data_IF_358369385880
#
_entry.id   IF_358369385880
#
_cell.length_a   1.000
_cell.length_b   1.000
_cell.length_c   1.000
_cell.angle_alpha   90.00
_cell.angle_beta   90.00
_cell.angle_gamma   90.00
#
_symmetry.space_group_name_H-M   'P 1'
#
loop_
_entity.id
_entity.type
_entity.pdbx_description
1 polymer ?
#
# COMPACT_ATOMS: atom_id res chain seq x y z
N UNK A 1 -20.64 -15.99 10.55
CA UNK A 1 -20.68 -14.96 9.73
C UNK A 1 -19.62 -15.17 8.59
N UNK A 2 -19.85 -14.54 7.53
CA UNK A 2 -19.41 -14.51 6.26
C UNK A 2 -18.23 -13.47 5.92
N UNK A 3 -17.39 -13.22 7.67
CA UNK A 3 -16.39 -11.93 7.50
C UNK A 3 -15.04 -13.08 7.09
N UNK A 4 -14.54 -12.46 6.74
CA UNK A 4 -12.75 -12.57 6.57
C UNK A 4 -11.72 -11.89 7.22
N UNK A 5 -11.45 -12.39 7.91
CA UNK A 5 -9.94 -11.46 8.66
C UNK A 5 -8.83 -11.25 7.71
N UNK A 6 -8.16 -9.78 6.69
CA UNK A 6 -7.31 -9.66 6.31
C UNK A 6 -5.92 -9.68 7.01
N UNK A 7 -4.81 -10.55 6.74
CA UNK A 7 -3.67 -10.49 7.38
C UNK A 7 -2.88 -9.51 7.06
N UNK A 8 -2.02 -8.47 7.46
CA UNK A 8 -1.15 -7.34 6.55
C UNK A 8 -0.10 -7.84 6.48
N UNK A 9 0.51 -7.70 4.88
CA UNK A 9 1.64 -7.59 4.94
C UNK A 9 2.70 -6.33 5.88
N UNK A 10 3.58 -7.01 6.66
CA UNK A 10 3.92 -6.12 7.21
C UNK A 10 5.73 -5.45 7.13
N UNK A 11 5.95 -4.32 7.09
CA UNK A 11 7.14 -3.84 7.28
C UNK A 11 8.15 -4.26 7.62
N UNK A 12 8.38 -4.80 9.10
CA UNK A 12 9.15 -5.81 9.68
C UNK A 12 9.77 -4.84 11.05
N UNK A 13 8.77 -3.82 11.08
CA UNK A 13 9.75 -3.12 12.51
C UNK A 13 9.67 -3.50 13.40
N UNK A 14 11.00 -3.20 14.28
CA UNK A 14 10.89 -4.10 15.62
C UNK A 14 10.72 -5.05 15.46
N UNK A 15 9.38 -5.70 15.98
CA UNK A 15 9.51 -7.30 16.70
C UNK A 15 7.94 -7.78 15.63
N UNK A 16 7.70 -7.12 14.59
CA UNK A 16 6.31 -7.09 13.86
C UNK A 16 6.83 -8.76 13.29
N UNK A 17 5.65 -9.35 13.19
CA UNK A 17 5.39 -10.81 12.04
C UNK A 17 4.45 -10.36 10.89
N UNK A 18 5.04 -11.10 10.02
CA UNK A 18 4.11 -10.71 8.60
C UNK A 18 5.21 -10.27 7.43
N UNK A 19 6.55 -9.54 8.15
CA UNK A 19 7.03 -9.07 6.96
C UNK A 19 7.76 -10.09 6.00
N UNK A 20 7.70 -10.88 5.62
CA UNK A 20 7.98 -12.27 4.41
C UNK A 20 6.69 -13.24 4.60
N UNK A 21 6.39 -13.39 3.06
CA UNK A 21 5.26 -14.06 2.71
C UNK A 21 5.45 -15.80 3.53
N UNK A 22 6.41 -15.85 3.93
CA UNK A 22 6.44 -17.39 4.53
C UNK A 22 6.07 -17.14 5.99
N UNK A 23 6.01 -15.86 6.43
CA UNK A 23 5.64 -15.64 7.69
C UNK A 23 4.03 -15.47 7.80
N UNK A 24 3.95 -15.00 7.01
CA UNK A 24 2.43 -14.91 6.80
C UNK A 24 1.47 -16.43 6.51
N UNK A 25 2.54 -17.17 5.43
CA UNK A 25 2.32 -18.40 5.02
C UNK A 25 1.75 -19.15 7.20
N UNK A 26 3.12 -18.96 7.08
CA UNK A 26 3.20 -19.71 8.72
C UNK A 26 2.14 -19.77 10.08
N UNK A 27 1.26 -18.13 9.73
CA UNK A 27 0.50 -17.66 10.08
C UNK A 27 -1.57 -18.95 9.87
N UNK A 28 -0.55 -18.80 8.62
CA UNK A 28 -2.19 -19.48 8.02
C UNK A 28 -2.09 -21.07 8.22
N UNK A 29 -1.11 -21.85 8.25
CA UNK A 29 -0.63 -23.01 8.97
C UNK A 29 -1.00 -23.29 9.98
N UNK A 30 -0.84 -22.12 11.17
CA UNK A 30 -0.96 -22.20 12.10
C UNK A 30 -2.43 -22.38 12.57
N UNK A 31 -3.39 -21.33 11.87
CA UNK A 31 -5.03 -21.12 12.17
C UNK A 31 -5.95 -22.32 11.47
N UNK A 32 -6.97 -23.04 13.03
CA UNK A 32 -7.52 -24.30 12.04
C UNK A 32 -8.30 -23.85 11.46
N UNK A 33 -8.92 -22.27 11.94
CA UNK A 33 -10.05 -21.70 10.25
C UNK A 33 -9.37 -21.13 9.49
N UNK A 34 -8.66 -21.00 9.19
CA UNK A 34 -7.54 -20.38 7.70
C UNK A 34 -8.62 -20.72 6.74
N UNK A 35 -9.62 -20.93 6.42
CA UNK A 35 -10.64 -20.51 4.98
C UNK A 35 -11.13 -19.34 5.45
N UNK A 36 -11.28 -18.52 6.30
CA UNK A 36 -11.80 -17.18 6.76
C UNK A 36 -10.36 -16.14 6.51
N UNK A 37 -9.25 -16.73 6.71
CA UNK A 37 -8.07 -15.67 6.21
C UNK A 37 -8.06 -14.80 4.84
N UNK A 38 -6.99 -13.88 4.62
CA UNK A 38 -7.15 -13.22 3.59
C UNK A 38 -5.70 -12.37 3.75
N UNK A 39 -5.39 -12.10 2.83
CA UNK A 39 -4.30 -10.83 2.74
C UNK A 39 -4.49 -9.47 2.35
N UNK A 40 -4.30 -8.47 2.98
CA UNK A 40 -4.31 -7.02 2.67
C UNK A 40 -2.52 -7.09 2.46
N UNK A 41 -2.74 -6.58 1.20
CA UNK A 41 -1.02 -6.44 0.33
C UNK A 41 -0.79 -5.30 0.74
N UNK A 42 0.00 -4.55 1.50
CA UNK A 42 0.35 -2.99 1.86
C UNK A 42 1.71 -3.00 0.69
N UNK A 43 1.52 -2.01 -0.11
CA UNK A 43 2.75 -1.24 -1.11
C UNK A 43 4.23 -1.00 0.15
N UNK A 44 3.78 -0.12 1.18
CA UNK A 44 4.51 1.00 1.64
C UNK A 44 5.55 -0.89 2.64
N UNK A 45 4.56 -1.24 3.45
CA UNK A 45 5.01 -2.14 4.28
C UNK A 45 6.35 -3.15 3.19
N UNK A 46 5.62 -3.96 2.20
CA UNK A 46 6.13 -4.60 1.18
C UNK A 46 7.76 -4.14 0.82
N UNK A 47 7.35 -2.82 0.31
CA UNK A 47 8.83 -2.26 -0.08
C UNK A 47 9.54 -2.04 1.40
N UNK A 48 8.99 -1.33 2.19
CA UNK A 48 9.89 -1.18 3.18
C UNK A 48 10.54 -2.80 3.90
N UNK A 49 9.78 -3.45 3.83
CA UNK A 49 10.56 -5.18 4.75
C UNK A 49 11.32 -5.67 3.31
N UNK A 50 12.00 -4.96 1.75
CA UNK A 50 12.46 -5.63 0.95
C UNK A 50 12.12 -6.25 0.01
N UNK A 51 11.04 -6.00 -0.24
CA UNK A 51 10.60 -6.69 -1.96
C UNK A 51 10.47 -5.82 -2.44
N UNK A 52 11.67 -6.26 -3.74
CA UNK A 52 11.17 -5.17 -5.17
C UNK A 52 9.94 -4.39 -6.19
N UNK A 53 8.93 -3.93 -4.90
CA UNK A 53 7.80 -3.56 -5.83
C UNK A 53 8.17 -2.86 -7.08
N UNK A 54 8.80 -1.91 -7.01
CA UNK A 54 8.96 -0.76 -7.57
C UNK A 54 9.90 -1.41 -9.36
N UNK A 55 10.67 -2.43 -9.55
CA UNK A 55 11.23 -2.74 -10.44
C UNK A 55 10.46 -4.37 -10.90
N UNK A 56 10.06 -4.64 -10.29
CA UNK A 56 9.78 -6.45 -10.11
C UNK A 56 8.58 -6.90 -9.21
N UNK A 57 7.57 -6.12 -9.94
CA UNK A 57 6.32 -6.18 -8.82
C UNK A 57 5.76 -7.60 -9.28
N UNK A 58 5.95 -8.09 -10.57
CA UNK A 58 5.50 -8.99 -11.55
C UNK A 58 5.89 -10.35 -10.52
N UNK A 59 7.45 -10.27 -10.61
CA UNK A 59 8.46 -11.49 -10.04
C UNK A 59 8.13 -11.26 -8.40
N UNK A 60 7.90 -10.24 -7.55
CA UNK A 60 6.94 -10.21 -6.27
C UNK A 60 5.96 -11.23 -6.46
N UNK A 61 5.65 -10.63 -6.54
CA UNK A 61 3.58 -11.43 -7.05
C UNK A 61 3.57 -13.01 -7.46
N UNK A 62 4.96 -13.53 -8.21
CA UNK A 62 4.90 -14.47 -9.16
C UNK A 62 5.52 -15.73 -7.38
N UNK A 63 6.32 -14.81 -6.31
CA UNK A 63 6.65 -15.59 -5.56
C UNK A 63 5.72 -15.47 -4.27
N UNK A 64 4.89 -14.90 -4.25
CA UNK A 64 3.73 -14.41 -3.43
C UNK A 64 2.68 -15.59 -3.72
N UNK A 65 2.63 -16.10 -5.03
CA UNK A 65 1.94 -16.64 -5.42
C UNK A 65 2.16 -17.99 -5.53
N UNK A 66 3.27 -18.43 -5.28
CA UNK A 66 3.88 -19.85 -5.04
C UNK A 66 3.69 -20.39 -3.56
N UNK A 67 3.77 -19.09 -2.50
CA UNK A 67 3.90 -19.15 -1.30
C UNK A 67 2.24 -19.15 -0.83
N UNK A 68 1.52 -18.05 -0.96
CA UNK A 68 -0.02 -18.24 -0.19
C UNK A 68 -1.20 -18.28 -1.29
N UNK A 69 -0.59 -17.97 -2.63
CA UNK A 69 -1.89 -18.25 -3.67
C UNK A 69 -2.18 -16.29 -3.68
N UNK A 70 -2.15 -15.79 -5.07
CA UNK A 70 -2.59 -14.78 -5.72
C UNK A 70 -4.09 -14.07 -5.26
N UNK A 71 -5.04 -15.09 -5.20
CA UNK A 71 -6.38 -15.41 -4.58
C UNK A 71 -6.85 -15.05 -3.00
N UNK A 72 -5.59 -14.95 -2.46
CA UNK A 72 -5.41 -14.65 -0.68
C UNK A 72 -5.96 -13.41 -0.73
N UNK A 73 -5.23 -12.16 -1.37
CA UNK A 73 -5.13 -11.19 -1.89
C UNK A 73 -6.80 -10.14 -1.76
N UNK A 74 -7.21 -9.90 -0.81
CA UNK A 74 -8.48 -9.52 -0.25
C UNK A 74 -8.50 -7.84 -0.94
N UNK A 75 -7.34 -7.37 -0.71
CA UNK A 75 -7.40 -5.86 -0.46
C UNK A 75 -5.93 -5.80 -0.81
N UNK A 76 -5.67 -4.51 -1.49
CA UNK A 76 -4.83 -3.59 -1.47
C UNK A 76 -4.41 -2.05 -0.86
N UNK A 77 -3.59 -2.05 0.08
CA UNK A 77 -3.23 -0.90 0.84
C UNK A 77 -2.25 0.23 -0.02
N UNK A 78 -2.50 1.14 -0.82
CA UNK A 78 -2.12 1.93 -2.01
C UNK A 78 -1.04 3.17 -1.14
N UNK A 79 0.08 2.95 -0.95
CA UNK A 79 0.84 3.79 0.21
C UNK A 79 2.32 3.73 -0.52
N UNK A 80 2.89 4.98 -0.80
CA UNK A 80 3.97 5.64 -1.10
C UNK A 80 5.14 5.72 0.13
N UNK A 81 6.39 5.49 0.17
CA UNK A 81 7.13 5.21 1.55
C UNK A 81 7.75 6.60 1.65
N UNK A 82 8.48 7.01 2.78
CA UNK A 82 9.11 8.30 2.95
C UNK A 82 10.63 7.22 3.08
N UNK A 83 10.79 5.76 2.87
CA UNK A 83 11.96 5.44 3.16
C UNK A 83 12.48 4.40 1.85
N UNK A 84 13.40 4.40 1.60
CA UNK A 84 14.15 3.28 0.43
C UNK A 84 13.70 1.96 1.33
N UNK A 85 13.65 1.27 0.10
CA UNK A 85 13.22 -0.22 0.07
C UNK A 85 13.91 -1.18 1.39
N UNK A 86 13.38 -1.88 2.18
CA UNK A 86 14.26 -2.60 2.71
C UNK A 86 14.39 -1.90 4.37
N UNK A 87 14.33 -0.50 4.43
CA UNK A 87 14.17 0.44 5.42
C UNK A 87 13.58 -0.55 7.10
N UNK A 88 12.45 -1.16 6.81
CA UNK A 88 11.61 -1.73 8.23
C UNK A 88 11.48 -0.55 8.90
N UNK A 89 10.54 0.38 8.55
CA UNK A 89 10.20 1.82 9.02
C UNK A 89 8.41 2.15 9.23
N UNK A 90 8.04 1.87 8.09
CA UNK A 90 6.62 1.98 8.45
C UNK A 90 6.19 2.76 8.16
N UNK A 91 6.67 4.10 7.04
CA UNK A 91 6.15 5.65 7.13
C UNK A 91 5.87 5.85 5.67
N UNK A 92 4.24 5.79 5.69
CA UNK A 92 3.53 6.67 4.25
C UNK A 92 3.85 7.75 3.77
N UNK A 93 4.42 7.83 2.50
CA UNK A 93 4.35 8.96 2.10
C UNK A 93 2.59 9.27 0.65
N UNK A 94 2.74 10.54 0.22
CA UNK A 94 1.66 10.86 -0.77
C UNK A 94 1.93 10.46 -1.91
N UNK A 95 0.84 9.69 -3.08
CA UNK A 95 1.52 8.95 -4.04
C UNK A 95 2.26 9.56 -4.60
N UNK A 96 3.20 9.57 -5.01
CA UNK A 96 4.64 10.15 -5.89
C UNK A 96 5.58 11.01 -5.39
N UNK A 97 5.02 10.95 -4.38
CA UNK A 97 5.94 11.89 -3.29
C UNK A 97 6.95 11.30 -2.49
N UNK A 98 7.00 9.68 -2.38
CA UNK A 98 8.19 8.91 -1.73
C UNK A 98 8.80 8.20 -2.79
N UNK A 99 9.55 7.11 -1.74
CA UNK A 99 10.53 6.35 -2.76
C UNK A 99 9.93 5.05 -3.86
N UNK A 100 8.61 4.74 -3.45
CA UNK A 100 8.02 3.90 -4.55
C UNK A 100 7.90 4.95 -5.91
N UNK A 101 7.04 5.58 -6.28
CA UNK A 101 6.94 6.53 -6.71
C UNK A 101 5.39 5.88 -7.59
N UNK A 102 5.37 6.81 -8.37
CA UNK A 102 3.79 7.38 -9.15
C UNK A 102 3.45 6.38 -9.73
N UNK A 103 4.58 6.12 -10.59
CA UNK A 103 4.38 4.91 -11.82
C UNK A 103 4.28 3.36 -11.66
N UNK A 104 5.48 2.89 -10.54
CA UNK A 104 5.03 2.01 -9.82
C UNK A 104 4.04 1.05 -9.28
N UNK A 105 3.62 2.47 -8.48
CA UNK A 105 1.81 2.24 -7.67
C UNK A 105 0.42 2.58 -8.67
N UNK A 106 1.02 3.20 -9.99
CA UNK A 106 0.02 3.05 -10.64
C UNK A 106 -0.31 1.76 -11.15
N UNK A 107 0.79 1.10 -11.79
CA UNK A 107 1.16 -0.34 -12.45
C UNK A 107 0.61 -1.06 -11.36
N UNK A 108 0.58 -1.08 -10.00
CA UNK A 108 0.20 -1.95 -9.49
C UNK A 108 -1.37 -2.19 -8.99
N UNK A 109 -2.09 -0.61 -9.46
CA UNK A 109 -3.41 -0.41 -9.04
C UNK A 109 -4.12 -1.36 -10.03
N UNK A 110 -3.49 -0.64 -11.51
CA UNK A 110 -4.30 -1.21 -12.64
C UNK A 110 -3.89 -2.45 -13.25
N UNK A 111 -2.83 -3.47 -12.31
CA UNK A 111 -2.78 -4.46 -12.57
C UNK A 111 -3.87 -6.00 -13.11
N UNK A 112 -3.71 -6.55 -14.42
CA UNK A 112 -4.84 -6.98 -14.74
C UNK A 112 -5.64 -8.18 -13.82
N UNK A 113 -4.61 -8.46 -13.25
CA UNK A 113 -4.28 -9.54 -11.99
C UNK A 113 -5.83 -9.41 -10.74
N UNK A 114 -5.54 -8.25 -10.68
CA UNK A 114 -6.26 -7.65 -9.45
C UNK A 114 -7.13 -6.73 -9.78
N UNK A 115 -7.47 -6.49 -10.48
CA UNK A 115 -8.86 -5.20 -11.64
C UNK A 115 -10.14 -5.64 -10.13
N UNK A 116 -10.52 -6.50 -9.74
CA UNK A 116 -11.59 -6.82 -9.14
C UNK A 116 -11.66 -6.30 -7.43
N UNK A 117 -9.98 -6.70 -7.26
CA UNK A 117 -9.52 -6.13 -5.82
C UNK A 117 -9.17 -5.25 -5.41
N UNK A 118 -9.86 -4.58 -4.18
CA UNK A 118 -10.09 -3.24 -3.67
C UNK A 118 -9.04 -2.57 -3.35
N UNK A 119 -8.39 -1.55 -3.54
CA UNK A 119 -7.88 -0.29 -2.92
C UNK A 119 -8.28 0.65 -2.50
N UNK A 120 -7.90 0.60 -1.12
CA UNK A 120 -7.79 1.68 -0.43
C UNK A 120 -6.23 2.54 0.34
N UNK A 121 -6.18 4.23 0.22
CA UNK A 121 -5.50 4.61 0.78
C UNK A 121 -5.56 5.08 2.44
N UNK A 122 -4.20 5.15 2.84
CA UNK A 122 -3.98 5.55 3.96
C UNK A 122 -2.47 6.46 3.75
N UNK A 123 -2.52 7.23 3.03
CA UNK A 123 -1.40 8.27 2.53
C UNK A 123 -2.13 9.81 4.07
N UNK A 124 -0.84 10.36 4.00
CA UNK A 124 -0.59 10.95 5.30
C UNK A 124 -1.60 12.40 4.63
N UNK A 125 -2.28 13.09 5.47
CA UNK A 125 -3.34 13.83 5.39
C UNK A 125 -2.25 15.54 4.96
N UNK A 126 -2.60 16.33 4.46
CA UNK A 126 -1.64 17.83 3.87
C UNK A 126 -1.80 18.75 5.01
N UNK A 127 -0.76 19.10 6.03
CA UNK A 127 -0.97 20.02 7.05
C UNK A 127 -1.23 21.09 6.04
N UNK A 128 -2.04 22.19 6.66
CA UNK A 128 -2.28 23.58 6.62
C UNK A 128 -1.03 24.22 6.99
N UNK A 129 -0.70 25.57 5.93
CA UNK A 129 0.44 26.56 6.03
C UNK A 129 0.25 27.13 6.91
N UNK A 130 -1.22 27.78 7.00
CA UNK A 130 -1.70 28.94 8.13
C UNK A 130 -1.92 28.75 9.13
N UNK A 131 -3.20 27.47 9.09
CA UNK A 131 -3.58 27.08 10.24
C UNK A 131 -2.90 25.83 11.16
N UNK A 132 -2.41 26.39 12.49
CA UNK A 132 -1.88 25.40 13.15
C UNK A 132 -2.96 24.21 13.64
N UNK A 133 -2.24 23.00 13.31
CA UNK A 133 -2.90 21.78 14.03
C UNK A 133 -4.37 20.97 12.71
N UNK A 134 -4.10 22.40 11.75
CA UNK A 134 -5.00 21.59 10.86
C UNK A 134 -4.41 21.33 9.58
N UNK A 135 -5.33 19.71 8.83
CA UNK A 135 -4.94 19.13 8.12
C UNK A 135 -5.97 18.84 6.82
N UNK A 136 -5.70 18.70 5.63
CA UNK A 136 -6.14 18.20 4.49
C UNK A 136 -6.32 16.81 4.16
N UNK A 137 -7.31 16.19 3.65
CA UNK A 137 -7.29 14.53 2.81
C UNK A 137 -7.13 14.89 1.61
N UNK A 138 -5.92 14.14 1.22
CA UNK A 138 -5.24 14.01 -0.14
C UNK A 138 -6.47 13.17 -1.02
N UNK A 139 -6.92 12.00 -0.41
CA UNK A 139 -7.66 11.14 -1.13
C UNK A 139 -8.55 11.21 -2.72
N UNK A 140 -9.04 12.40 -2.48
CA UNK A 140 -10.02 13.12 -3.99
C UNK A 140 -8.99 13.01 -4.94
N UNK A 141 -7.46 14.02 -4.88
CA UNK A 141 -6.64 14.30 -5.54
C UNK A 141 -6.11 12.80 -6.12
N UNK A 142 -5.18 12.16 -5.07
CA UNK A 142 -4.56 11.16 -5.68
C UNK A 142 -5.50 9.58 -6.19
N UNK A 143 -6.68 9.70 -5.87
CA UNK A 143 -7.51 8.58 -6.54
C UNK A 143 -8.23 9.41 -8.31
N UNK A 144 -8.14 10.99 -8.71
CA UNK A 144 -8.02 11.56 -9.49
C UNK A 144 -6.75 10.86 -10.22
N UNK A 145 -5.39 11.31 -9.85
CA UNK A 145 -4.51 11.03 -10.28
C UNK A 145 -4.21 9.57 -10.42
N UNK A 146 -4.75 8.15 -10.00
CA UNK A 146 -4.93 7.06 -10.45
C UNK A 146 -5.82 6.72 -11.79
N UNK A 147 -6.78 7.45 -11.48
CA UNK A 147 -8.33 7.20 -12.37
C UNK A 147 -7.45 7.94 -14.01
N UNK A 148 -6.95 8.93 -13.67
CA UNK A 148 -6.31 9.64 -14.99
C UNK A 148 -4.84 9.12 -15.49
N UNK A 149 -4.65 7.98 -14.79
CA UNK A 149 -3.15 7.82 -14.74
C UNK A 149 -1.58 8.87 -14.90
N UNK A 150 -2.31 10.07 -14.12
CA UNK A 150 -1.27 10.68 -14.80
C UNK A 150 -1.14 11.94 -13.12
N UNK A 151 0.69 11.37 -12.52
CA UNK A 151 1.29 11.97 -11.85
C UNK A 151 0.59 13.72 -11.60
N UNK A 152 0.50 14.26 -10.74
CA UNK A 152 0.61 15.88 -10.35
C UNK A 152 1.93 16.01 -9.46
N UNK A 153 2.31 16.67 -10.04
CA UNK A 153 3.64 17.04 -8.75
C UNK A 153 3.16 18.46 -7.80
N UNK A 154 1.89 19.22 -8.45
CA UNK A 154 1.48 19.79 -7.75
C UNK A 154 0.33 19.65 -6.53
N UNK A 155 0.05 18.63 -6.42
CA UNK A 155 -1.10 17.83 -6.01
C UNK A 155 -1.17 18.42 -4.36
N UNK A 156 -0.22 18.57 -3.97
CA UNK A 156 -0.42 18.92 -2.33
C UNK A 156 -0.95 20.50 -2.19
N UNK A 157 -0.08 21.61 -3.25
CA UNK A 157 -0.45 22.80 -3.12
C UNK A 157 -1.70 23.43 -3.64
N UNK A 158 -2.14 22.25 -4.53
CA UNK A 158 -3.56 22.12 -5.43
C UNK A 158 -4.40 22.63 -4.19
N UNK A 159 -4.61 20.98 -3.28
CA UNK A 159 -4.99 20.87 -1.66
C UNK A 159 -4.82 21.68 -1.00
N UNK A 160 -4.20 22.54 -1.05
CA UNK A 160 -4.01 24.12 0.18
C UNK A 160 -4.59 24.96 -0.33
N UNK A 161 -4.74 25.06 -1.52
CA UNK A 161 -5.04 26.40 -2.77
C UNK A 161 -6.91 26.00 -2.37
N UNK A 162 -7.14 25.06 -2.86
CA UNK A 162 -8.97 24.43 -2.49
C UNK A 162 -9.74 24.62 -1.36
N UNK A 163 -8.23 24.42 -0.09
CA UNK A 163 -8.72 23.97 1.21
C UNK A 163 -9.11 25.57 1.92
N UNK A 164 -8.39 26.60 1.45
CA UNK A 164 -7.79 27.71 2.51
C UNK A 164 -8.23 28.65 1.34
N UNK A 165 -8.73 28.96 0.05
CA UNK A 165 -9.43 30.12 -0.28
C UNK A 165 -11.31 29.66 0.04
#
# INVERSE_FOLDING_TARGET
>A
TDCCIALETMAGKGSEIGRTFEELAAIYDGVMHNDKLRVCFDTCHTSDSGYDIIHHFDAVMDSFDRILGKEQIAVFHINDSKNLPGAAKDRHENLGFGQIGFDALNYIVHHPDFENVPKILETPYIPSATKAKKSYAPYKYEIQMLREQVFNPHMKEQILADAEN
#
